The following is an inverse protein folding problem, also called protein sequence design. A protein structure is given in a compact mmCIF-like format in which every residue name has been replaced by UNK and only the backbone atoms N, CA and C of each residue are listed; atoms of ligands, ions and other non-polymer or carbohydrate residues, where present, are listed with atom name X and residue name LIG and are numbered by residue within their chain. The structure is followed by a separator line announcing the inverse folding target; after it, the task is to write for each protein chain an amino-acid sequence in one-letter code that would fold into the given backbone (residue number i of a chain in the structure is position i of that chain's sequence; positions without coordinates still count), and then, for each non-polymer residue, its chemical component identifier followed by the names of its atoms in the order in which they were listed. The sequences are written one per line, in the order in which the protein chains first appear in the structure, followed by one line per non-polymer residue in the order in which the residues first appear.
data_IF_487330740479
#
_entry.id   IF_487330740479
#
_cell.length_a   1.000
_cell.length_b   1.000
_cell.length_c   1.000
_cell.angle_alpha   90.00
_cell.angle_beta   90.00
_cell.angle_gamma   90.00
#
_symmetry.space_group_name_H-M   'P 1'
#
loop_
_entity.id
_entity.type
_entity.pdbx_description
1 polymer ?
#
# COMPACT_ATOMS: atom_id res chain seq x y z
N UNK A 1 6.29 10.50 -5.52
CA UNK A 1 4.67 11.08 -5.47
C UNK A 1 4.28 10.68 -6.35
N UNK A 2 4.55 11.00 -7.52
CA UNK A 2 3.31 11.42 -8.89
C UNK A 2 3.23 9.59 -9.39
N UNK A 3 4.39 8.59 -9.58
CA UNK A 3 4.27 7.44 -9.30
C UNK A 3 3.06 6.76 -9.22
N UNK A 4 3.13 7.02 -7.31
CA UNK A 4 2.00 6.17 -6.49
C UNK A 4 0.43 6.73 -6.69
N UNK A 5 0.03 8.10 -7.52
CA UNK A 5 -0.72 8.57 -7.68
C UNK A 5 -1.85 7.89 -9.61
N UNK A 6 -0.94 7.17 -10.08
CA UNK A 6 -0.98 6.18 -10.88
C UNK A 6 -1.64 5.04 -10.52
N UNK A 7 -1.81 5.01 -9.61
CA UNK A 7 -1.98 3.20 -9.30
C UNK A 7 -3.71 3.86 -8.15
N UNK A 8 -4.32 2.74 -9.04
CA UNK A 8 -5.61 3.13 -8.67
C UNK A 8 -6.17 2.82 -7.22
N UNK A 9 -6.63 3.90 -6.50
CA UNK A 9 -6.75 3.66 -5.24
C UNK A 9 -6.25 4.17 -4.31
N UNK A 10 -4.56 5.11 -4.32
CA UNK A 10 -3.56 6.29 -4.10
C UNK A 10 -4.33 7.12 -4.71
N UNK A 11 -4.78 7.83 -3.31
CA UNK A 11 -5.19 9.70 -3.39
C UNK A 11 -3.73 10.21 -2.77
N UNK A 12 -3.33 11.77 -3.09
CA UNK A 12 -2.56 12.65 -3.03
C UNK A 12 -2.28 12.39 -1.45
N UNK A 13 -3.21 12.14 -0.79
CA UNK A 13 -3.43 12.13 1.09
C UNK A 13 -2.06 10.67 1.45
N UNK A 14 -3.31 9.65 0.17
CA UNK A 14 -2.64 8.24 0.71
C UNK A 14 -1.19 8.41 0.43
N UNK A 15 -0.97 8.83 -1.13
CA UNK A 15 0.35 8.88 -1.74
C UNK A 15 1.92 9.83 -0.30
N UNK A 16 1.01 10.77 0.20
CA UNK A 16 2.10 11.31 1.19
C UNK A 16 2.16 10.41 2.40
N UNK A 17 1.27 9.88 2.93
CA UNK A 17 1.15 9.17 4.49
C UNK A 17 1.86 8.00 3.75
N UNK A 18 1.76 7.15 2.80
CA UNK A 18 3.05 6.12 2.15
C UNK A 18 4.28 6.82 2.32
N UNK A 19 4.68 7.83 1.62
CA UNK A 19 6.43 8.00 1.69
C UNK A 19 6.47 8.45 3.06
N UNK A 20 5.33 9.17 4.03
CA UNK A 20 5.65 9.19 5.48
C UNK A 20 6.54 8.47 6.18
N UNK A 21 5.54 7.69 5.96
CA UNK A 21 5.61 6.02 7.04
C UNK A 21 6.94 5.29 6.07
N UNK A 22 7.13 5.14 4.72
CA UNK A 22 8.43 4.43 4.41
C UNK A 22 9.34 4.84 4.90
N UNK A 23 9.34 6.32 5.45
CA UNK A 23 10.43 7.15 6.28
C UNK A 23 10.88 6.48 7.26
N UNK A 24 10.06 6.10 8.36
CA UNK A 24 9.69 5.89 9.58
C UNK A 24 10.10 4.74 9.33
N UNK A 25 9.58 3.41 8.74
CA UNK A 25 9.10 1.66 8.99
C UNK A 25 8.86 1.37 7.56
N UNK A 26 9.35 0.15 7.31
CA UNK A 26 9.16 -0.62 6.10
C UNK A 26 7.95 -0.96 6.38
N UNK A 27 6.87 -0.70 4.97
CA UNK A 27 5.67 -1.18 4.76
C UNK A 27 5.68 -2.67 4.00
N UNK A 28 5.73 -4.26 5.24
CA UNK A 28 5.44 -5.20 4.30
C UNK A 28 4.08 -5.59 4.26
N UNK A 29 3.42 -5.08 4.97
CA UNK A 29 1.51 -6.05 4.91
C UNK A 29 0.99 -5.09 4.19
N UNK A 30 -0.55 -5.21 3.64
CA UNK A 30 -1.35 -4.57 3.37
C UNK A 30 -2.13 -4.11 4.64
N UNK A 31 -2.46 -4.28 5.98
CA UNK A 31 -3.19 -4.10 6.97
C UNK A 31 -2.68 -2.55 7.10
N UNK A 32 -0.93 -2.33 7.22
CA UNK A 32 -0.35 -1.11 7.10
C UNK A 32 -0.72 -0.37 5.91
N UNK A 33 -1.11 -0.84 4.90
CA UNK A 33 -1.51 0.28 3.72
C UNK A 33 -3.31 0.62 3.84
N UNK A 34 -3.96 -0.07 4.81
CA UNK A 34 -5.30 0.20 4.55
C UNK A 34 -5.58 1.14 6.30
N UNK A 35 -4.60 1.19 7.21
CA UNK A 35 -4.24 2.16 8.31
C UNK A 35 -4.06 3.35 7.31
N UNK A 36 -3.10 3.40 6.58
CA UNK A 36 -2.82 5.20 5.90
C UNK A 36 -4.05 5.39 5.32
N UNK A 37 -5.02 4.57 4.89
CA UNK A 37 -6.29 5.66 4.45
C UNK A 37 -6.83 5.11 3.02
N UNK A 38 -5.56 3.41 2.66
CA UNK A 38 -5.76 3.26 1.20
C UNK A 38 -7.15 2.03 1.51
N UNK A 39 -8.25 2.69 0.89
CA UNK A 39 -9.64 1.61 0.48
C UNK A 39 -9.35 0.29 -0.19
N UNK A 40 -8.65 0.42 -1.23
CA UNK A 40 -8.58 -0.74 -1.89
C UNK A 40 -7.25 -1.48 -2.44
N UNK A 41 -6.68 -2.02 -1.20
CA UNK A 41 -5.64 -2.67 -1.38
C UNK A 41 -5.72 -3.58 -2.40
N UNK A 42 -6.45 -4.45 -2.40
CA UNK A 42 -6.89 -5.31 -3.33
C UNK A 42 -6.30 -5.76 -4.90
N UNK A 43 -6.76 -3.65 -5.54
CA UNK A 43 -6.56 -3.41 -6.54
C UNK A 43 -5.42 -2.95 -6.75
N UNK A 44 -4.62 -2.16 -5.87
CA UNK A 44 -3.42 -1.89 -5.96
C UNK A 44 -2.63 -2.62 -5.60
N UNK A 45 -2.59 -3.86 -5.34
CA UNK A 45 -2.16 -5.12 -4.87
C UNK A 45 -0.79 -5.52 -6.17
N UNK A 46 -1.34 -5.90 -7.39
CA UNK A 46 -0.94 -6.17 -8.80
C UNK A 46 0.23 -5.09 -9.36
N UNK A 47 -0.03 -4.05 -8.70
CA UNK A 47 0.80 -2.56 -9.26
C UNK A 47 1.83 -2.11 -8.04
N UNK A 48 1.42 -2.88 -7.35
CA UNK A 48 3.06 -2.40 -5.93
C UNK A 48 3.28 -3.54 -5.38
N UNK A 49 4.75 -3.59 -5.59
CA UNK A 49 5.83 -4.38 -4.37
C UNK A 49 6.03 -4.27 -3.00
N UNK A 50 5.18 -4.62 -2.22
CA UNK A 50 5.49 -3.87 -0.36
C UNK A 50 7.11 -4.80 -0.77
N UNK A 51 8.03 -4.15 -0.22
CA UNK A 51 9.48 -4.59 0.39
C UNK A 51 10.22 -5.29 -1.01
N UNK A 52 9.47 -5.18 -2.07
CA UNK A 52 10.03 -5.84 -3.16
C UNK A 52 9.65 -7.32 -3.01
N UNK A 53 8.53 -7.61 -2.27
CA UNK A 53 7.77 -9.34 -2.01
C UNK A 53 6.22 -8.51 -2.47
N UNK A 54 5.27 -9.67 -3.24
CA UNK A 54 4.15 -9.37 -3.00
C UNK A 54 3.57 -9.28 -1.96
N UNK A 55 2.87 -8.41 -1.69
CA UNK A 55 2.38 -8.17 -0.49
C UNK A 55 1.26 -9.05 0.29
N UNK A 56 2.27 -9.64 1.32
CA UNK A 56 1.43 -10.65 1.98
C UNK A 56 -0.12 -10.53 1.88
N UNK A 57 -1.16 -10.86 1.33
CA UNK A 57 -2.62 -10.71 1.24
C UNK A 57 -2.81 -11.83 1.90
N UNK A 58 -3.04 -11.64 3.59
CA UNK A 58 -3.84 -12.12 4.42
C UNK A 58 -4.45 -13.84 3.77
N UNK A 59 -4.34 -14.84 3.39
CA UNK A 59 -4.69 -15.96 3.30
C UNK A 59 -6.01 -16.39 3.87
N UNK A 60 -7.12 -16.05 3.63
CA UNK A 60 -8.32 -16.18 4.40
C UNK A 60 -7.97 -17.88 5.20
N UNK A 61 -8.31 -17.49 6.18
CA UNK A 61 -8.56 -19.00 7.01
C UNK A 61 -9.56 -18.89 6.86
N UNK A 62 -10.26 -20.29 6.72
CA UNK A 62 -11.69 -20.41 6.75
C UNK A 62 -12.58 -20.73 7.53
#
# INVERSE_FOLDING_TARGET
RSELMRVPGIGPKTADAILRERRRQRIRETGHLRALGMRDVQKAGPFMLLDGKLAEQQLSLF
#
